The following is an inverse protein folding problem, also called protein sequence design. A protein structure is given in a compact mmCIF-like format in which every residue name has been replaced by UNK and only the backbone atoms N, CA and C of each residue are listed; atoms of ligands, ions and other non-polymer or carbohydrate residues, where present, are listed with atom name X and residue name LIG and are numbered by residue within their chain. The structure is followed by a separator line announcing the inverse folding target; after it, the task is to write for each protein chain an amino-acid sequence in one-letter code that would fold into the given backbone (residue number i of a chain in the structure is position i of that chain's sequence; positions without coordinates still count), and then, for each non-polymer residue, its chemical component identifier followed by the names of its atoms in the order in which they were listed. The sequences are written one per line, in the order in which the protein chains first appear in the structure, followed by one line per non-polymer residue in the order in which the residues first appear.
data_IF_761647070239
#
_entry.id   IF_761647070239
#
_cell.length_a   1.000
_cell.length_b   1.000
_cell.length_c   1.000
_cell.angle_alpha   90.00
_cell.angle_beta   90.00
_cell.angle_gamma   90.00
#
_symmetry.space_group_name_H-M   'P 1'
#
loop_
_entity.id
_entity.type
_entity.pdbx_description
1 polymer ?
#
# COMPACT_ATOMS: atom_id res chain seq x y z
N UNK A 1 -5.87 24.86 -3.25
CA UNK A 1 -5.74 24.29 -2.20
C UNK A 1 -4.86 23.36 -2.22
N UNK A 2 -3.30 23.11 -2.64
CA UNK A 2 -2.61 21.65 -2.04
C UNK A 2 -3.26 20.95 -1.10
N UNK A 3 -3.64 19.95 -1.49
CA UNK A 3 -4.46 19.19 -0.58
C UNK A 3 -2.93 18.42 -0.02
N UNK A 4 -2.30 18.45 1.17
CA UNK A 4 -1.06 17.55 1.39
C UNK A 4 -1.01 16.01 0.72
N UNK A 5 -0.22 15.71 0.50
CA UNK A 5 0.30 14.36 0.39
C UNK A 5 0.04 13.52 1.52
N UNK A 6 -0.43 12.24 1.94
CA UNK A 6 -0.23 11.01 2.52
C UNK A 6 1.31 10.69 2.76
N UNK A 7 1.72 10.31 3.74
CA UNK A 7 2.90 9.45 4.15
C UNK A 7 2.13 8.71 4.18
N UNK A 8 3.38 7.50 2.82
CA UNK A 8 3.22 6.24 2.75
C UNK A 8 4.46 5.39 3.50
N UNK A 9 3.97 4.64 4.60
CA UNK A 9 4.63 3.37 5.18
C UNK A 9 4.06 2.26 4.82
N UNK A 10 5.30 1.49 4.98
CA UNK A 10 5.44 0.06 4.13
C UNK A 10 5.98 -1.02 5.48
N UNK A 11 5.12 -2.30 5.38
CA UNK A 11 5.15 -2.99 6.18
C UNK A 11 5.99 -3.73 5.49
N UNK A 12 7.37 -4.78 5.97
CA UNK A 12 8.23 -5.60 5.31
C UNK A 12 7.66 -6.64 4.33
N UNK A 13 6.41 -7.40 4.24
CA UNK A 13 5.80 -7.70 2.76
C UNK A 13 5.94 -7.12 2.00
N UNK A 14 5.27 -5.91 2.10
CA UNK A 14 5.19 -4.79 0.85
C UNK A 14 6.46 -4.67 0.57
N UNK A 15 7.62 -3.88 1.10
CA UNK A 15 9.20 -4.07 0.90
C UNK A 15 9.67 -5.04 0.07
N UNK A 16 9.44 -6.38 0.27
CA UNK A 16 10.14 -7.61 0.06
C UNK A 16 9.73 -7.58 -1.51
N UNK A 17 8.25 -7.53 -1.50
CA UNK A 17 7.67 -7.40 -2.74
C UNK A 17 7.83 -6.50 -3.97
N UNK A 18 7.94 -5.34 -3.18
CA UNK A 18 8.22 -4.22 -4.33
C UNK A 18 9.73 -4.56 -4.89
N UNK A 19 11.09 -5.52 -3.65
CA UNK A 19 12.25 -5.11 -3.76
C UNK A 19 12.24 -6.41 -5.40
N UNK A 20 11.48 -7.23 -5.28
CA UNK A 20 11.29 -8.30 -5.88
C UNK A 20 10.58 -7.86 -7.55
N UNK A 21 10.12 -6.68 -7.89
CA UNK A 21 9.18 -6.56 -8.52
C UNK A 21 10.08 -6.17 -9.69
N UNK A 22 10.14 -6.83 -11.45
CA UNK A 22 10.74 -6.29 -12.48
C UNK A 22 10.69 -4.44 -12.64
N UNK A 23 11.31 -4.27 -13.32
CA UNK A 23 11.55 -2.23 -12.67
C UNK A 23 10.21 -1.92 -13.58
N UNK A 24 9.98 -2.28 -14.72
CA UNK A 24 8.51 -2.12 -15.45
C UNK A 24 7.30 -2.14 -14.20
N UNK A 25 7.41 -2.79 -13.67
CA UNK A 25 6.25 -3.59 -12.74
C UNK A 25 6.22 -2.69 -11.42
N UNK A 26 7.70 -2.29 -10.90
CA UNK A 26 7.67 -1.41 -9.70
C UNK A 26 7.11 -0.17 -10.06
N UNK A 27 7.27 0.90 -11.33
CA UNK A 27 6.79 1.94 -11.74
C UNK A 27 5.52 2.06 -11.69
N UNK A 28 4.33 1.19 -12.19
CA UNK A 28 3.30 0.88 -12.26
C UNK A 28 2.94 0.89 -10.80
N UNK A 29 3.29 0.07 -10.26
CA UNK A 29 2.81 -0.37 -8.34
C UNK A 29 3.17 1.31 -7.71
N UNK A 30 4.31 1.94 -8.25
CA UNK A 30 4.87 3.04 -7.40
C UNK A 30 3.40 4.61 -7.94
N UNK A 31 3.36 4.35 -9.37
CA UNK A 31 2.17 4.98 -9.61
C UNK A 31 1.10 5.12 -9.07
N UNK A 32 0.53 4.18 -8.44
CA UNK A 32 -0.81 3.68 -7.88
C UNK A 32 -0.50 3.67 -5.98
N UNK A 33 0.39 4.03 -5.94
CA UNK A 33 0.82 3.48 -4.22
C UNK A 33 0.62 5.31 -4.31
N UNK A 34 1.39 5.86 -5.00
CA UNK A 34 1.53 7.87 -5.75
C UNK A 34 0.03 8.64 -5.65
N UNK A 35 -0.86 7.95 -6.32
CA UNK A 35 -2.30 8.40 -6.46
C UNK A 35 -2.98 8.20 -5.07
N UNK A 36 -2.54 6.86 -4.37
CA UNK A 36 -3.20 6.44 -3.40
C UNK A 36 -2.64 7.90 -2.25
N UNK A 37 -1.58 8.24 -1.79
CA UNK A 37 -1.22 9.11 -1.37
C UNK A 37 -1.63 10.67 -1.79
N UNK A 38 -2.23 10.72 -2.89
CA UNK A 38 -2.18 12.25 -3.08
C UNK A 38 -4.13 12.37 -2.82
N UNK A 39 -4.65 10.97 -2.75
CA UNK A 39 -6.41 10.80 -2.53
C UNK A 39 -6.83 9.79 -1.58
N UNK A 40 -5.76 9.39 -0.44
CA UNK A 40 -6.29 8.22 -0.03
C UNK A 40 -7.30 8.45 1.30
N UNK A 41 -8.31 9.69 0.89
CA UNK A 41 -9.57 9.20 1.84
C UNK A 41 -11.05 9.87 0.68
N UNK A 42 -10.55 9.88 -0.43
CA UNK A 42 -11.57 10.40 -1.20
C UNK A 42 -11.50 9.49 -2.84
N UNK A 43 -10.19 8.47 -2.59
CA UNK A 43 -10.25 7.54 -3.56
C UNK A 43 -11.00 5.81 -3.56
N UNK A 44 -12.26 5.71 -4.38
CA UNK A 44 -12.70 4.66 -4.28
C UNK A 44 -13.06 3.82 -5.51
N UNK A 45 -13.91 3.25 -5.57
CA UNK A 45 -13.96 2.07 -6.62
C UNK A 45 -13.51 2.59 -8.05
N UNK A 46 -12.98 2.25 -9.13
CA UNK A 46 -12.72 0.88 -8.73
C UNK A 46 -10.94 0.36 -8.47
N UNK A 47 -10.61 1.83 -7.81
CA UNK A 47 -9.29 1.71 -7.05
C UNK A 47 -9.52 1.00 -6.17
N UNK A 48 -9.57 1.33 -5.47
CA UNK A 48 -9.73 0.93 -4.13
C UNK A 48 -10.84 -0.05 -3.33
N UNK A 49 -11.11 -0.46 -2.39
CA UNK A 49 -12.75 -0.63 -2.01
C UNK A 49 -12.18 -1.44 -0.18
N UNK A 50 -13.10 -1.36 0.42
CA UNK A 50 -13.35 -1.15 1.93
C UNK A 50 -13.54 -3.09 2.46
N UNK A 51 -12.93 -3.24 3.25
CA UNK A 51 -12.32 -5.08 3.36
C UNK A 51 -13.00 -4.87 5.15
N UNK A 52 -13.56 -4.31 5.68
CA UNK A 52 -14.42 -3.66 6.90
C UNK A 52 -13.08 -3.23 8.00
N UNK A 53 -13.96 -2.65 8.72
CA UNK A 53 -13.53 -1.93 9.69
C UNK A 53 -12.05 -0.28 9.38
N UNK A 54 -10.99 -0.58 9.82
CA UNK A 54 -9.96 0.82 9.36
C UNK A 54 -9.39 -0.27 7.98
N UNK A 55 -9.61 -1.05 7.62
CA UNK A 55 -9.08 -2.15 6.57
C UNK A 55 -9.33 -1.52 4.95
N UNK A 56 -8.61 -1.40 4.45
CA UNK A 56 -8.87 -1.08 2.85
C UNK A 56 -7.91 -2.16 1.76
N UNK A 57 -8.16 -1.88 0.60
CA UNK A 57 -7.58 -2.70 -0.40
C UNK A 57 -7.15 -2.16 -1.62
N UNK A 58 -6.06 -1.59 -1.89
CA UNK A 58 -5.77 -0.88 -3.21
C UNK A 58 -5.78 -1.77 -4.81
N UNK A 59 -6.26 -1.71 -5.54
CA UNK A 59 -6.62 -2.76 -6.74
C UNK A 59 -5.98 -2.31 -8.34
N UNK A 60 -5.07 -2.88 -8.53
CA UNK A 60 -4.45 -2.68 -10.11
C UNK A 60 -3.71 -4.06 -10.53
N UNK A 61 -3.65 -4.20 -11.73
CA UNK A 61 -2.67 -4.99 -12.17
C UNK A 61 -1.59 -4.61 -12.88
N UNK A 62 -0.69 -6.21 -12.71
CA UNK A 62 0.48 -6.07 -12.91
C UNK A 62 0.95 -7.16 -14.32
N UNK A 63 0.62 -6.71 -15.31
CA UNK A 63 1.35 -7.58 -16.49
C UNK A 63 0.45 -8.55 -16.69
N UNK A 64 -1.29 -8.43 -16.49
CA UNK A 64 -2.41 -9.38 -16.33
C UNK A 64 -2.73 -9.91 -15.34
N UNK A 65 -1.98 -9.76 -14.33
CA UNK A 65 -2.37 -10.43 -12.87
C UNK A 65 -2.79 -8.60 -12.21
N UNK A 66 -3.66 -9.82 -11.31
CA UNK A 66 -4.72 -8.77 -10.48
C UNK A 66 -3.92 -8.81 -8.87
N UNK A 67 -3.42 -7.47 -8.83
CA UNK A 67 -2.53 -7.06 -7.22
C UNK A 67 -3.74 -6.72 -6.38
N UNK A 68 -3.61 -6.70 -5.11
CA UNK A 68 -3.88 -6.40 -4.19
C UNK A 68 -2.94 -5.79 -3.12
N UNK A 69 -3.18 -4.36 -3.09
CA UNK A 69 -2.65 -3.78 -1.39
C UNK A 69 -3.44 -3.86 -0.42
N UNK A 70 -3.65 -4.73 0.73
CA UNK A 70 -4.11 -4.19 1.86
C UNK A 70 -3.37 -2.85 2.76
N UNK A 71 -3.88 -1.82 3.15
CA UNK A 71 -3.68 -0.67 3.66
C UNK A 71 -4.65 -0.47 4.84
N UNK A 72 -4.08 0.44 5.83
CA UNK A 72 -5.59 1.36 6.48
C UNK A 72 -5.02 2.94 6.51
N UNK A 73 -5.79 3.66 6.95
CA UNK A 73 -5.53 5.18 7.07
C UNK A 73 -5.11 5.42 8.72
N UNK A 74 -3.73 5.70 8.58
CA UNK A 74 -3.12 5.77 10.18
C UNK A 74 -3.78 7.50 10.47
N UNK A 75 -3.20 7.87 11.65
CA UNK A 75 -3.21 9.28 12.36
C UNK A 75 -2.51 10.08 11.43
N UNK A 76 -2.13 10.94 11.50
CA UNK A 76 -1.18 12.14 10.70
C UNK A 76 -1.14 11.96 9.69
N UNK A 77 -2.73 11.63 8.55
CA UNK A 77 -2.52 11.88 7.22
C UNK A 77 -1.31 10.70 6.79
N UNK A 78 -1.54 9.52 7.34
CA UNK A 78 -0.53 8.20 6.94
C UNK A 78 -1.54 7.46 6.20
N UNK A 79 -0.69 6.35 5.53
CA UNK A 79 -0.77 5.54 4.61
C UNK A 79 -0.01 4.48 5.02
N UNK A 80 -0.98 3.61 5.70
CA UNK A 80 0.13 2.14 5.87
C UNK A 80 0.12 1.24 5.20
N UNK A 81 0.76 0.69 4.20
CA UNK A 81 0.68 -0.63 3.33
C UNK A 81 1.10 -1.82 4.15
N UNK A 82 -0.16 -2.99 4.22
CA UNK A 82 0.06 -3.65 5.31
C UNK A 82 0.68 -5.07 4.79
N UNK A 83 0.13 -5.76 3.98
CA UNK A 83 0.02 -6.32 3.02
C UNK A 83 0.07 -6.47 1.19
N UNK A 84 0.22 -7.71 0.85
CA UNK A 84 0.15 -7.53 -0.81
C UNK A 84 -0.16 -9.10 -1.38
N UNK A 85 -1.00 -9.28 -1.99
CA UNK A 85 -1.13 -10.66 -2.90
C UNK A 85 -1.82 -10.36 -4.43
N UNK A 86 -1.95 -11.46 -4.75
CA UNK A 86 -2.31 -11.73 -6.18
C UNK A 86 -3.77 -11.94 -5.91
N UNK A 87 -5.03 -11.36 -6.86
CA UNK A 87 -6.07 -12.17 -6.72
C UNK A 87 -6.16 -13.57 -7.54
N UNK A 88 -6.68 -14.82 -6.80
CA UNK A 88 -6.73 -15.85 -7.15
C UNK A 88 -8.32 -16.40 -6.99
N UNK A 89 -8.84 -15.93 -6.25
CA UNK A 89 -10.39 -16.05 -5.83
C UNK A 89 -11.33 -15.10 -6.14
N UNK A 90 -12.54 -15.42 -5.94
CA UNK A 90 -13.40 -14.36 -5.81
C UNK A 90 -13.76 -13.87 -3.96
N UNK A 91 -13.25 -14.54 -3.53
CA UNK A 91 -13.24 -14.16 -1.86
C UNK A 91 -11.98 -14.56 -1.21
N UNK A 92 -10.96 -13.95 -1.01
CA UNK A 92 -9.44 -14.12 -0.30
C UNK A 92 -9.95 -13.81 1.17
N UNK A 93 -10.28 -14.55 1.68
CA UNK A 93 -11.05 -14.03 2.82
C UNK A 93 -9.87 -14.53 4.32
N UNK A 94 -8.90 -15.53 3.74
CA UNK A 94 -7.27 -16.04 4.41
C UNK A 94 -6.39 -14.47 4.37
N UNK A 95 -6.92 -13.85 2.85
CA UNK A 95 -5.70 -12.68 2.96
C UNK A 95 -6.32 -11.61 3.68
N UNK A 96 -7.55 -11.00 3.86
CA UNK A 96 -8.04 -9.99 4.56
C UNK A 96 -8.18 -10.20 5.89
N UNK A 97 -8.11 -11.71 6.85
CA UNK A 97 -7.54 -11.26 8.24
C UNK A 97 -6.18 -11.59 8.31
N UNK A 98 -5.09 -12.40 7.26
CA UNK A 98 -4.05 -11.75 7.57
C UNK A 98 -3.61 -10.45 7.45
N UNK A 99 -3.97 -9.59 6.94
CA UNK A 99 -3.99 -8.23 6.70
C UNK A 99 -4.66 -7.36 7.94
N UNK A 100 -5.99 -8.07 8.45
CA UNK A 100 -6.52 -7.43 9.75
C UNK A 100 -5.50 -7.73 10.93
N UNK A 101 -4.75 -9.00 10.92
CA UNK A 101 -3.66 -9.23 12.13
C UNK A 101 -2.62 -8.31 12.05
N UNK A 102 -1.90 -8.11 10.76
CA UNK A 102 -0.68 -7.07 10.39
C UNK A 102 -1.47 -5.29 11.09
N UNK A 103 -3.04 -4.86 10.42
CA UNK A 103 -3.04 -4.10 10.85
C UNK A 103 -3.18 -3.68 12.48
N UNK A 104 -3.75 -4.66 13.29
CA UNK A 104 -3.98 -4.69 14.65
C UNK A 104 -2.15 -4.88 15.19
N UNK A 105 -1.52 -5.37 14.97
CA UNK A 105 -0.33 -5.17 15.25
C UNK A 105 0.51 -4.12 15.05
N UNK A 106 0.64 -3.39 13.72
CA UNK A 106 0.73 -2.54 13.45
C UNK A 106 0.00 -1.12 14.66
N UNK A 107 -1.16 -1.34 14.52
CA UNK A 107 -1.92 0.13 15.81
C UNK A 107 -1.30 -0.17 16.64
N UNK A 108 -0.94 -1.63 17.31
CA UNK A 108 -0.93 -1.77 18.61
C UNK A 108 0.65 -1.15 18.84
N UNK A 109 1.37 -1.31 17.70
CA UNK A 109 2.96 -1.17 18.28
C UNK A 109 3.47 0.37 17.53
N UNK A 110 2.32 0.95 17.17
CA UNK A 110 2.63 2.45 16.19
C UNK A 110 3.18 3.56 17.40
N UNK A 111 4.31 3.47 17.29
CA UNK A 111 4.91 5.43 17.50
C UNK A 111 5.49 6.01 16.38
N UNK A 112 4.96 7.01 16.20
CA UNK A 112 5.25 7.52 14.86
C UNK A 112 7.15 7.35 14.58
N UNK A 113 7.30 6.79 13.54
CA UNK A 113 8.46 6.87 12.50
C UNK A 113 9.69 6.51 12.95
N UNK A 114 9.69 5.24 14.21
CA UNK A 114 11.00 4.58 14.59
C UNK A 114 11.34 3.54 13.85
N UNK A 115 10.73 2.66 13.46
CA UNK A 115 10.49 0.95 13.11
C UNK A 115 10.42 0.66 11.79
N UNK A 116 9.64 1.69 11.01
CA UNK A 116 9.31 1.59 9.42
C UNK A 116 10.65 2.46 8.43
N UNK A 117 10.50 2.18 7.68
CA UNK A 117 11.11 2.67 6.30
C UNK A 117 10.30 3.43 5.53
N UNK A 118 10.61 4.74 5.53
CA UNK A 118 9.85 6.19 5.15
C UNK A 118 9.86 5.61 3.64
N UNK A 119 9.07 5.74 2.86
CA UNK A 119 9.03 5.11 0.92
C UNK A 119 9.62 6.70 0.95
N UNK A 120 10.67 7.00 0.50
CA UNK A 120 11.31 8.62 -0.15
C UNK A 120 11.89 7.36 -1.32
N UNK A 121 11.59 8.69 -2.23
CA UNK A 121 12.51 8.19 -3.67
C UNK A 121 13.83 8.69 -3.13
N UNK A 122 14.74 7.45 -3.70
CA UNK A 122 16.43 7.61 -3.74
C UNK A 122 16.16 8.16 -5.55
N UNK A 123 16.24 10.08 -5.77
CA UNK A 123 15.80 9.73 -6.88
C UNK A 123 17.41 9.14 -7.72
N UNK A 124 16.95 8.51 -8.55
CA UNK A 124 17.94 7.78 -9.35
C UNK A 124 18.54 8.65 -10.37
N UNK A 125 19.38 10.19 -10.10
CA UNK A 125 20.35 10.42 -10.66
C UNK A 125 21.05 9.52 -11.61
N UNK A 126 21.46 9.35 -12.79
CA UNK A 126 22.10 8.53 -13.96
C UNK A 126 21.59 7.38 -14.13
N UNK A 127 21.31 7.38 -14.98
CA UNK A 127 21.34 6.69 -16.36
C UNK A 127 21.57 7.95 -17.66
N UNK A 128 22.75 8.08 -17.94
CA UNK A 128 23.31 9.06 -19.41
C UNK A 128 23.45 8.36 -20.17
#
# INVERSE_FOLDING_TARGET
MTGERYTIEIEPEVRLWLENLPAHHYVIAEQKVDRLAENATTLGEPYTRHLGGKLRELRFDLGGNAQRIAYWLAPDRRVVLLTVFRKTKMRETAEVDRARAVQAACEAGHAPAADHDIYSRPIKEELR
#
